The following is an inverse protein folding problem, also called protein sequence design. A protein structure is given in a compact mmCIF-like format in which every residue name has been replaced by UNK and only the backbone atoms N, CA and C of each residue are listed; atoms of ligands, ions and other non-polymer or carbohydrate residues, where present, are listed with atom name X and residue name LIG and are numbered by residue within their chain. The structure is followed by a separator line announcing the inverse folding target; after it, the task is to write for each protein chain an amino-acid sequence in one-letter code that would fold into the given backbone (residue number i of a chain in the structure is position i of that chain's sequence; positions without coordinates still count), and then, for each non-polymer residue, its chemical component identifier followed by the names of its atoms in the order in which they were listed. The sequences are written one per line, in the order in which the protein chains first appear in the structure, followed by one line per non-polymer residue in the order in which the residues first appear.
data_IF_357359030954
#
_entry.id   IF_357359030954
#
_cell.length_a   1.000
_cell.length_b   1.000
_cell.length_c   1.000
_cell.angle_alpha   90.00
_cell.angle_beta   90.00
_cell.angle_gamma   90.00
#
_symmetry.space_group_name_H-M   'P 1'
#
loop_
_entity.id
_entity.type
_entity.pdbx_description
1 polymer ?
#
# COMPACT_ATOMS: atom_id res chain seq x y z
N UNK A 1 31.32 3.43 3.16
CA UNK A 1 30.20 2.82 2.36
C UNK A 1 29.56 4.36 2.28
N UNK A 2 29.62 5.54 0.75
CA UNK A 2 29.39 6.67 0.78
C UNK A 2 27.67 6.33 0.76
N UNK A 3 27.27 7.35 1.55
CA UNK A 3 25.13 7.24 1.85
C UNK A 3 24.87 8.18 0.14
N UNK A 4 24.32 7.78 -0.40
CA UNK A 4 24.18 8.20 -1.86
C UNK A 4 23.08 9.46 -1.32
N UNK A 5 23.09 10.35 -1.29
CA UNK A 5 22.04 11.30 -1.48
C UNK A 5 20.98 11.32 -2.36
N UNK A 6 19.53 11.30 -1.26
CA UNK A 6 18.60 11.13 -2.36
C UNK A 6 18.09 12.80 -2.57
N UNK A 7 18.18 12.97 -3.66
CA UNK A 7 17.31 14.40 -4.00
C UNK A 7 16.17 14.24 -4.28
N UNK A 8 15.29 14.91 -4.13
CA UNK A 8 13.66 14.93 -4.57
C UNK A 8 13.64 16.09 -5.78
N UNK A 9 13.06 15.14 -6.66
CA UNK A 9 13.06 16.13 -8.18
C UNK A 9 11.89 16.48 -8.34
N UNK A 10 10.87 15.63 -7.82
CA UNK A 10 9.50 16.31 -7.36
C UNK A 10 8.58 15.68 -6.70
N UNK A 11 7.72 16.27 -5.87
CA UNK A 11 6.74 15.71 -4.68
C UNK A 11 5.29 16.28 -5.03
N UNK A 12 4.40 15.41 -5.13
CA UNK A 12 2.95 16.31 -5.01
C UNK A 12 2.87 17.08 -4.17
N UNK A 13 2.19 18.17 -4.19
CA UNK A 13 1.61 19.09 -3.35
C UNK A 13 0.66 19.17 -2.40
N UNK A 14 -0.09 18.38 -2.70
CA UNK A 14 -1.44 17.75 -2.38
C UNK A 14 -1.63 16.33 -2.14
N UNK A 15 -0.73 15.70 -1.40
CA UNK A 15 -1.30 13.98 -1.70
C UNK A 15 -2.67 13.45 -1.23
N UNK A 16 -3.01 14.10 -0.33
CA UNK A 16 -4.96 14.13 -0.50
C UNK A 16 -5.82 14.15 -1.33
N UNK A 17 -5.26 15.27 -2.48
CA UNK A 17 -6.45 15.64 -3.44
C UNK A 17 -6.66 14.84 -4.62
N UNK A 18 -7.94 14.65 -4.77
CA UNK A 18 -8.47 13.78 -5.78
C UNK A 18 -7.81 14.18 -7.63
N UNK A 19 -7.45 15.18 -7.31
CA UNK A 19 -6.62 15.73 -8.64
C UNK A 19 -5.21 14.81 -8.90
N UNK A 20 -4.79 14.58 -7.87
CA UNK A 20 -3.60 13.74 -8.44
C UNK A 20 -3.98 12.27 -8.54
N UNK A 21 -5.15 11.72 -8.19
CA UNK A 21 -5.39 10.26 -8.27
C UNK A 21 -5.62 10.27 -9.28
N UNK A 22 -4.76 8.95 -9.90
CA UNK A 22 -5.36 8.73 -11.61
C UNK A 22 -6.05 7.18 -11.77
N UNK A 23 -7.09 7.17 -12.11
CA UNK A 23 -7.77 6.01 -11.89
C UNK A 23 -7.31 4.92 -13.45
N UNK A 24 -6.99 4.20 -12.74
CA UNK A 24 -6.64 2.78 -13.15
C UNK A 24 -7.46 2.27 -13.92
N UNK A 25 -9.15 1.63 -13.16
CA UNK A 25 -10.34 0.98 -13.68
C UNK A 25 -11.38 1.12 -12.92
N UNK A 26 -12.44 1.14 -13.12
CA UNK A 26 -13.59 1.15 -13.04
C UNK A 26 -15.04 0.21 -13.33
N UNK A 27 -15.79 -0.64 -12.38
CA UNK A 27 -16.29 -1.29 -12.62
C UNK A 27 -17.75 -1.29 -12.07
N UNK A 28 -18.98 -1.92 -12.54
CA UNK A 28 -20.21 -2.37 -11.85
C UNK A 28 -20.27 -3.37 -11.70
N UNK A 29 -19.91 -3.72 -10.24
CA UNK A 29 -20.19 -4.67 -9.12
C UNK A 29 -19.81 -4.75 -7.68
N UNK A 30 -20.50 -5.79 -6.95
CA UNK A 30 -20.53 -5.68 -6.04
C UNK A 30 -19.39 -6.16 -5.07
N UNK A 31 -19.17 -5.16 -3.94
CA UNK A 31 -17.35 -5.57 -3.45
C UNK A 31 -17.78 -6.77 -2.95
N UNK A 32 -17.13 -7.97 -3.32
CA UNK A 32 -17.14 -9.83 -2.81
C UNK A 32 -15.92 -9.54 -2.80
N UNK A 33 -15.92 -10.64 -1.44
CA UNK A 33 -14.14 -11.34 -1.81
C UNK A 33 -13.22 -11.74 -2.73
N UNK A 34 -14.58 -11.85 -3.71
CA UNK A 34 -13.79 -12.86 -4.96
C UNK A 34 -13.17 -11.88 -5.61
N UNK A 35 -13.94 -10.70 -5.82
CA UNK A 35 -13.69 -9.62 -6.47
C UNK A 35 -12.28 -8.89 -6.17
N UNK A 36 -12.49 -8.72 -5.24
CA UNK A 36 -11.48 -8.19 -4.47
C UNK A 36 -10.21 -8.63 -4.29
N UNK A 37 -10.09 -10.27 -4.38
CA UNK A 37 -8.81 -11.33 -4.60
C UNK A 37 -8.50 -11.02 -6.08
N UNK A 38 -9.29 -11.11 -6.63
CA UNK A 38 -9.03 -11.32 -8.08
C UNK A 38 -8.45 -9.73 -8.86
N UNK A 39 -9.09 -8.97 -8.71
CA UNK A 39 -8.85 -7.64 -8.74
C UNK A 39 -7.48 -6.97 -8.18
N UNK A 40 -6.94 -7.39 -6.79
CA UNK A 40 -5.56 -7.41 -6.16
C UNK A 40 -4.90 -7.68 -6.79
N UNK A 41 -5.05 -9.53 -7.06
CA UNK A 41 -4.05 -10.02 -8.31
C UNK A 41 -4.24 -9.78 -9.57
N UNK A 42 -4.81 -9.69 -10.14
CA UNK A 42 -4.27 -9.00 -11.45
C UNK A 42 -3.36 -7.35 -11.13
N UNK A 43 -3.98 -6.34 -10.22
CA UNK A 43 -3.04 -5.45 -10.75
C UNK A 43 -1.43 -5.89 -10.19
N UNK A 44 -1.21 -6.52 -9.11
CA UNK A 44 0.11 -7.44 -8.44
C UNK A 44 0.55 -7.76 -9.38
N UNK A 45 -0.26 -8.64 -10.25
CA UNK A 45 0.34 -9.12 -11.70
C UNK A 45 0.95 -8.06 -13.24
N UNK A 46 0.17 -7.15 -12.79
CA UNK A 46 0.67 -6.49 -13.68
C UNK A 46 1.75 -5.34 -13.34
N UNK A 47 1.92 -5.22 -11.88
CA UNK A 47 2.56 -4.11 -11.10
C UNK A 47 4.24 -4.57 -11.01
N UNK A 48 4.45 -6.39 -11.21
CA UNK A 48 5.62 -6.66 -10.71
C UNK A 48 6.41 -6.78 -12.37
N UNK A 49 6.26 -7.26 -13.00
CA UNK A 49 6.73 -7.02 -14.28
C UNK A 49 7.26 -5.30 -14.66
N UNK A 50 6.53 -4.55 -14.23
CA UNK A 50 6.72 -3.08 -14.73
C UNK A 50 8.46 -2.45 -15.03
N UNK A 51 8.41 -2.40 -16.48
CA UNK A 51 9.51 -1.61 -16.95
C UNK A 51 9.88 -0.47 -16.51
N UNK A 52 11.18 0.09 -16.01
CA UNK A 52 11.64 1.48 -16.01
C UNK A 52 11.11 2.32 -17.29
N UNK A 53 10.61 3.36 -17.34
CA UNK A 53 9.87 3.99 -18.09
C UNK A 53 11.27 4.80 -18.69
N UNK A 54 11.95 5.08 -19.78
CA UNK A 54 12.77 5.58 -20.42
C UNK A 54 12.36 7.16 -21.02
N UNK A 55 12.77 8.15 -21.20
CA UNK A 55 11.72 9.33 -21.14
C UNK A 55 13.69 10.47 -22.04
N UNK A 56 13.53 10.62 -23.11
CA UNK A 56 14.69 11.41 -23.15
C UNK A 56 14.78 13.12 -23.19
N UNK A 57 14.94 13.78 -22.49
CA UNK A 57 14.56 15.16 -22.50
C UNK A 57 16.47 15.98 -22.74
N UNK A 58 16.00 16.52 -23.75
CA UNK A 58 17.12 17.76 -24.18
C UNK A 58 18.42 16.99 -24.40
N UNK A 59 18.81 16.07 -24.75
CA UNK A 59 19.43 15.25 -25.31
C UNK A 59 19.80 14.23 -24.49
N UNK A 60 19.17 14.13 -22.90
CA UNK A 60 19.41 13.72 -21.76
C UNK A 60 18.67 12.07 -21.54
N UNK A 61 19.07 10.71 -21.26
CA UNK A 61 18.06 9.94 -20.99
C UNK A 61 18.23 9.60 -19.51
N UNK A 62 16.49 9.35 -19.70
CA UNK A 62 16.64 9.58 -17.96
C UNK A 62 15.53 8.46 -17.85
N UNK A 63 16.01 7.60 -16.94
CA UNK A 63 15.30 6.11 -16.67
C UNK A 63 14.64 6.21 -15.39
N UNK A 64 13.40 6.12 -15.37
CA UNK A 64 12.49 6.52 -14.05
C UNK A 64 11.91 4.85 -13.66
N UNK A 65 12.39 4.06 -12.54
CA UNK A 65 11.83 2.65 -12.17
C UNK A 65 10.60 3.15 -11.59
N UNK A 66 9.40 2.82 -11.50
CA UNK A 66 8.67 2.91 -10.68
C UNK A 66 8.36 1.95 -9.55
N UNK A 67 7.56 2.44 -8.72
CA UNK A 67 7.41 1.77 -7.17
C UNK A 67 5.97 2.26 -6.57
N UNK A 68 5.46 0.98 -6.52
CA UNK A 68 4.09 1.28 -6.57
C UNK A 68 3.54 0.47 -5.28
N UNK A 69 3.00 1.33 -4.63
CA UNK A 69 2.36 0.95 -3.12
C UNK A 69 1.12 0.89 -2.86
N UNK A 70 0.09 -0.29 -2.10
CA UNK A 70 -0.92 -0.72 -2.16
C UNK A 70 -1.34 -0.31 -0.88
N UNK A 71 -1.51 1.33 -0.82
CA UNK A 71 -1.57 1.86 0.70
C UNK A 71 -2.85 2.70 0.98
N UNK A 72 -3.48 2.63 -0.61
CA UNK A 72 -4.68 3.81 -0.31
C UNK A 72 -6.22 2.52 -0.87
N UNK A 73 -5.80 1.79 0.77
CA UNK A 73 -6.63 0.50 0.62
C UNK A 73 -7.77 0.45 2.27
N UNK A 74 -8.92 0.36 2.19
CA UNK A 74 -9.53 0.04 3.46
C UNK A 74 -9.18 -1.31 4.24
N UNK A 75 -9.41 -1.08 6.12
CA UNK A 75 -9.07 -2.10 6.73
C UNK A 75 -10.00 -3.74 6.32
N UNK A 76 -11.36 -3.48 5.57
CA UNK A 76 -11.84 -4.89 5.57
C UNK A 76 -11.19 -5.24 3.63
N UNK A 77 -10.76 -4.14 2.97
CA UNK A 77 -9.94 -4.87 1.47
C UNK A 77 -8.13 -5.58 1.99
N UNK A 78 -7.76 -5.07 2.95
CA UNK A 78 -6.66 -5.44 3.66
C UNK A 78 -6.84 -6.83 4.59
N UNK A 79 -8.26 -7.15 5.62
CA UNK A 79 -8.67 -8.28 5.75
C UNK A 79 -8.66 -9.20 4.70
N UNK A 80 -9.68 -8.99 3.37
CA UNK A 80 -9.66 -9.75 2.45
C UNK A 80 -8.57 -10.54 2.21
N UNK A 81 -7.74 -9.26 1.71
CA UNK A 81 -6.10 -9.81 1.11
C UNK A 81 -4.92 -10.56 1.85
N UNK A 82 -5.19 -10.48 3.43
CA UNK A 82 -4.71 -11.14 4.57
C UNK A 82 -5.46 -12.47 4.47
N UNK A 83 -6.29 -12.65 4.12
CA UNK A 83 -7.07 -14.06 4.37
C UNK A 83 -7.80 -14.15 5.95
N UNK A 84 -7.98 -13.02 5.98
CA UNK A 84 -8.60 -12.89 7.09
C UNK A 84 -10.48 -12.86 7.23
N UNK A 85 -11.20 -14.10 7.53
CA UNK A 85 -12.63 -14.37 7.46
C UNK A 85 -13.11 -12.69 8.36
N UNK A 86 -12.92 -12.69 9.30
CA UNK A 86 -13.75 -11.44 10.41
C UNK A 86 -13.09 -10.29 10.51
N UNK A 87 -13.71 -9.21 9.76
CA UNK A 87 -13.70 -7.88 10.23
C UNK A 87 -13.04 -7.43 11.42
N UNK A 88 -13.57 -8.29 12.28
CA UNK A 88 -13.10 -8.02 13.55
C UNK A 88 -11.80 -8.63 14.00
N UNK A 89 -11.15 -9.29 13.04
CA UNK A 89 -9.59 -9.70 13.26
C UNK A 89 -8.72 -8.82 12.75
N UNK A 90 -7.96 -8.84 13.48
CA UNK A 90 -6.18 -7.66 12.94
C UNK A 90 -5.66 -8.59 12.32
N UNK A 91 -5.91 -7.92 10.80
CA UNK A 91 -5.17 -8.66 9.39
C UNK A 91 -3.61 -8.38 10.01
N UNK A 92 -2.83 -7.76 10.38
CA UNK A 92 -1.46 -7.67 11.28
C UNK A 92 -0.99 -9.12 11.89
N UNK A 93 -1.84 -9.54 12.49
CA UNK A 93 -1.58 -10.34 13.95
C UNK A 93 -2.99 -11.18 13.62
N UNK A 94 -3.74 -11.72 13.15
CA UNK A 94 -4.76 -12.50 13.00
C UNK A 94 -5.30 -13.23 14.23
N UNK A 95 -5.23 -12.09 15.24
CA UNK A 95 -5.79 -12.06 16.38
C UNK A 95 -7.62 -11.46 16.20
N UNK A 96 -8.52 -12.05 16.71
CA UNK A 96 -9.81 -11.90 16.99
C UNK A 96 -9.94 -11.14 18.48
N UNK A 97 -10.11 -9.53 18.01
CA UNK A 97 -10.01 -8.59 19.05
C UNK A 97 -8.94 -8.27 19.49
N UNK A 98 -8.56 -6.88 19.98
CA UNK A 98 -8.14 -6.02 20.54
C UNK A 98 -8.47 -5.94 21.95
N UNK A 99 -8.00 -7.13 23.08
CA UNK A 99 -8.38 -6.64 24.68
C UNK A 99 -7.68 -5.14 24.87
N UNK A 100 -9.12 -4.76 25.38
CA UNK A 100 -8.77 -3.08 25.56
C UNK A 100 -8.56 -3.14 27.30
N UNK A 101 -6.48 -2.80 27.12
CA UNK A 101 -6.14 -2.93 28.74
C UNK A 101 -4.82 -3.33 28.88
N UNK A 102 -4.31 -4.47 27.52
CA UNK A 102 -2.51 -5.15 27.90
C UNK A 102 -1.64 -4.54 27.37
N UNK A 103 -1.03 -3.00 27.23
CA UNK A 103 -0.71 -2.94 26.75
C UNK A 103 0.53 -1.99 27.61
N UNK A 104 1.74 -1.97 27.98
CA UNK A 104 2.19 -1.23 28.28
C UNK A 104 3.50 -0.40 27.18
N UNK A 105 3.40 0.86 27.62
CA UNK A 105 4.38 1.73 26.52
C UNK A 105 5.51 1.40 26.93
N UNK A 106 6.15 1.24 26.15
CA UNK A 106 7.81 0.95 25.53
C UNK A 106 8.51 2.18 25.68
N UNK A 107 9.58 2.24 26.58
CA UNK A 107 10.54 3.68 26.55
C UNK A 107 11.14 4.49 24.86
N UNK A 108 10.60 3.50 23.93
CA UNK A 108 10.81 3.86 22.72
C UNK A 108 9.96 4.36 21.62
N UNK A 109 8.32 4.56 22.47
CA UNK A 109 7.40 4.58 21.42
C UNK A 109 6.93 3.28 20.95
N UNK A 110 6.83 2.30 21.54
CA UNK A 110 6.54 1.05 20.96
C UNK A 110 5.57 0.38 22.02
N UNK A 111 4.89 -0.13 21.33
CA UNK A 111 3.76 -1.04 22.05
C UNK A 111 3.64 -2.62 22.22
N UNK A 112 3.68 -3.19 23.31
CA UNK A 112 3.75 -4.63 23.33
C UNK A 112 2.39 -5.05 24.31
N UNK A 113 2.19 -6.24 24.01
CA UNK A 113 0.61 -7.00 24.51
C UNK A 113 1.27 -7.39 25.74
N UNK A 114 0.92 -7.01 27.29
CA UNK A 114 1.29 -7.57 28.62
C UNK A 114 0.46 -8.99 28.66
N UNK A 115 1.67 -9.87 28.13
CA UNK A 115 1.12 -11.78 28.70
C UNK A 115 0.97 -11.65 29.82
#
# INVERSE_FOLDING_TARGET
MTKKLKKIVWQNPSPSSTRYCLLIKFMFAEETLNVIKTEFKSIKEQVIPLLPTKISITNLEVSIKPTLIFCMIDGKICNAVAECESTQTCYLRGAKQWRTGQVASLPDGKWAPLT
#
